data_IF_028942368575
#
_entry.id   IF_028942368575
#
_cell.length_a   1.000
_cell.length_b   1.000
_cell.length_c   1.000
_cell.angle_alpha   90.00
_cell.angle_beta   90.00
_cell.angle_gamma   90.00
#
_symmetry.space_group_name_H-M   'P 1'
#
loop_
_entity.id
_entity.type
_entity.pdbx_description
1 polymer ?
#
# COMPACT_ATOMS: atom_id res chain seq x y z
N UNK A 1 -5.99 10.21 -11.65
CA UNK A 1 -6.32 8.26 -10.70
C UNK A 1 -7.20 8.16 -9.96
N UNK A 2 -7.27 9.09 -8.91
CA UNK A 2 -8.74 8.47 -8.49
C UNK A 2 -10.00 8.76 -9.08
N UNK A 3 -10.49 9.29 -10.11
CA UNK A 3 -11.47 8.95 -11.20
C UNK A 3 -11.79 7.55 -11.68
N UNK A 4 -10.03 7.17 -11.85
CA UNK A 4 -10.07 6.09 -12.64
C UNK A 4 -9.86 4.69 -11.17
N UNK A 5 -9.70 4.76 -10.49
CA UNK A 5 -10.06 3.41 -9.64
C UNK A 5 -11.72 3.49 -8.79
N UNK A 6 -12.44 4.70 -9.05
CA UNK A 6 -13.48 4.67 -9.01
C UNK A 6 -14.28 3.96 -9.45
N UNK A 7 -14.07 4.32 -11.08
CA UNK A 7 -15.06 3.64 -12.39
C UNK A 7 -14.68 2.30 -12.04
N UNK A 8 -12.83 1.87 -12.01
CA UNK A 8 -13.18 0.64 -12.34
C UNK A 8 -13.33 -0.13 -10.55
N UNK A 9 -13.51 0.28 -9.47
CA UNK A 9 -14.26 -0.53 -8.67
C UNK A 9 -15.57 -1.08 -8.73
N UNK A 10 -16.36 -0.86 -9.20
CA UNK A 10 -17.46 -1.83 -9.31
C UNK A 10 -16.96 -3.17 -10.30
N UNK A 11 -16.65 -2.94 -11.10
CA UNK A 11 -16.37 -4.49 -12.22
C UNK A 11 -14.94 -5.45 -11.53
N UNK A 12 -14.23 -4.66 -10.93
CA UNK A 12 -13.05 -5.13 -9.92
C UNK A 12 -13.63 -6.21 -9.03
N UNK A 13 -14.47 -5.48 -7.76
CA UNK A 13 -15.09 -5.38 -6.79
C UNK A 13 -16.09 -6.99 -7.26
N UNK A 14 -17.06 -6.92 -8.59
CA UNK A 14 -17.41 -8.46 -8.93
C UNK A 14 -16.86 -9.24 -8.98
N UNK A 15 -15.52 -9.63 -9.71
CA UNK A 15 -15.01 -10.66 -10.31
C UNK A 15 -14.32 -10.77 -9.21
N UNK A 16 -13.10 -10.14 -8.14
CA UNK A 16 -12.31 -10.24 -7.18
C UNK A 16 -13.12 -10.56 -5.68
N UNK A 17 -14.30 -9.84 -5.29
CA UNK A 17 -15.13 -9.73 -3.70
C UNK A 17 -14.12 -9.24 -3.12
N UNK A 18 -13.96 -9.80 -1.72
CA UNK A 18 -13.35 -9.33 -0.30
C UNK A 18 -11.66 -9.86 -0.88
N UNK A 19 -11.47 -10.55 -2.03
CA UNK A 19 -10.07 -10.69 -2.54
C UNK A 19 -9.67 -9.28 -2.99
N UNK A 20 -10.09 -8.48 -3.30
CA UNK A 20 -9.55 -6.69 -3.62
C UNK A 20 -9.64 -5.78 -2.94
N UNK A 21 -8.12 -5.26 -2.65
CA UNK A 21 -8.16 -4.34 -1.82
C UNK A 21 -7.15 -3.08 -2.21
N UNK A 22 -7.88 -2.04 -2.12
CA UNK A 22 -6.94 -0.82 -2.36
C UNK A 22 -6.08 -0.22 -1.17
N UNK A 23 -4.72 0.04 -1.49
CA UNK A 23 -3.87 0.31 -0.38
C UNK A 23 -3.35 2.10 -1.05
N UNK A 24 -3.43 2.66 -0.16
CA UNK A 24 -3.26 4.10 -0.30
C UNK A 24 -2.56 5.06 1.06
N UNK A 25 -2.02 6.16 0.91
CA UNK A 25 -1.68 6.58 2.00
C UNK A 25 -2.96 7.35 2.92
N UNK A 26 -2.98 7.32 4.28
CA UNK A 26 -3.78 7.63 5.05
C UNK A 26 -4.39 9.70 5.04
N UNK A 27 -4.81 9.65 4.55
CA UNK A 27 -5.22 11.52 4.66
C UNK A 27 -7.06 11.48 5.35
N UNK A 28 -6.33 12.31 6.46
CA UNK A 28 -7.30 11.91 8.20
C UNK A 28 -8.76 12.66 7.35
N UNK A 29 -8.70 13.96 6.96
CA UNK A 29 -10.27 14.50 6.73
C UNK A 29 -11.02 14.19 5.90
N UNK A 30 -10.12 13.22 4.58
CA UNK A 30 -10.76 12.80 3.70
C UNK A 30 -11.40 11.27 4.23
N UNK A 31 -10.59 10.60 5.04
CA UNK A 31 -10.37 9.08 5.40
C UNK A 31 -12.28 9.35 6.49
N UNK A 32 -12.26 10.25 7.45
CA UNK A 32 -13.30 10.53 8.11
C UNK A 32 -14.84 10.33 7.61
N UNK A 33 -14.89 11.30 5.96
CA UNK A 33 -16.29 11.10 5.42
C UNK A 33 -16.33 9.83 4.15
N UNK A 34 -14.96 9.16 3.86
CA UNK A 34 -15.27 8.50 2.78
C UNK A 34 -14.65 7.05 3.11
N UNK A 35 -14.47 6.73 4.14
CA UNK A 35 -14.16 5.26 4.68
C UNK A 35 -15.13 5.17 5.39
N UNK A 36 -15.99 3.85 5.69
CA UNK A 36 -16.39 2.83 6.39
C UNK A 36 -15.02 1.92 7.29
N UNK A 37 -14.92 1.84 8.76
CA UNK A 37 -13.93 1.37 9.24
C UNK A 37 -14.64 0.11 9.17
N UNK A 38 -13.56 -1.35 9.15
CA UNK A 38 -14.26 -2.63 9.09
C UNK A 38 -13.50 -3.33 10.03
N UNK A 39 -14.07 -4.50 10.55
CA UNK A 39 -12.93 -5.40 11.64
C UNK A 39 -12.43 -6.47 10.12
N UNK A 40 -11.35 -6.59 10.39
CA UNK A 40 -10.19 -7.67 9.82
C UNK A 40 -10.62 -8.74 9.92
N UNK A 41 -11.58 -9.35 9.06
CA UNK A 41 -12.50 -10.83 8.95
C UNK A 41 -10.98 -12.20 8.53
N UNK A 42 -10.27 -11.73 7.88
CA UNK A 42 -9.25 -12.59 7.22
C UNK A 42 -8.15 -12.89 7.75
N UNK A 43 -7.84 -14.26 8.41
CA UNK A 43 -6.68 -14.10 9.66
C UNK A 43 -4.96 -14.28 9.32
N UNK A 44 -5.33 -14.34 7.85
CA UNK A 44 -3.80 -13.73 7.24
C UNK A 44 -3.31 -12.07 7.35
N UNK A 45 -5.03 -11.53 6.73
CA UNK A 45 -4.32 -10.28 6.75
C UNK A 45 -4.28 -9.57 8.27
N UNK A 46 -5.46 -10.15 8.86
CA UNK A 46 -5.26 -10.09 10.64
C UNK A 46 -3.95 -9.89 10.79
N UNK A 47 -3.14 -11.19 11.06
CA UNK A 47 -1.99 -11.31 11.15
C UNK A 47 -0.80 -10.23 10.84
N UNK A 48 -0.86 -10.23 9.68
CA UNK A 48 -0.23 -9.02 8.87
C UNK A 48 -0.46 -8.17 9.30
N UNK A 49 -1.34 -7.03 9.56
CA UNK A 49 -1.65 -6.16 9.92
C UNK A 49 -1.26 -6.10 11.39
N UNK A 50 -1.68 -6.59 12.37
CA UNK A 50 -1.78 -6.89 14.00
C UNK A 50 0.43 -6.48 13.95
N UNK A 51 1.02 -7.64 13.04
CA UNK A 51 2.43 -7.71 13.30
C UNK A 51 2.94 -6.45 12.68
N UNK A 52 2.29 -5.40 11.76
CA UNK A 52 2.75 -4.30 11.75
C UNK A 52 2.11 -3.11 12.63
N UNK A 53 1.31 -3.36 12.94
CA UNK A 53 1.25 -2.69 14.02
C UNK A 53 1.63 -2.56 15.55
N UNK A 54 2.03 -4.11 15.62
CA UNK A 54 2.73 -4.26 16.93
C UNK A 54 4.60 -3.08 17.43
N UNK A 55 4.60 -2.77 15.44
CA UNK A 55 5.91 -2.28 15.82
C UNK A 55 5.75 -0.65 15.18
N UNK A 56 4.35 -0.18 15.48
CA UNK A 56 4.26 1.33 15.43
C UNK A 56 3.42 1.87 14.03
N UNK A 57 2.90 1.15 13.26
CA UNK A 57 2.52 1.45 11.85
C UNK A 57 1.26 1.59 12.39
N UNK A 58 0.67 3.10 11.95
CA UNK A 58 -1.09 3.28 12.20
C UNK A 58 -1.75 3.11 10.73
N UNK A 59 -2.66 2.40 10.84
CA UNK A 59 -3.55 2.25 9.20
C UNK A 59 -5.31 2.43 9.64
N UNK A 60 -6.00 2.24 8.72
CA UNK A 60 -6.98 2.54 8.93
C UNK A 60 -7.32 1.62 7.64
N UNK A 61 -8.14 0.59 8.19
CA UNK A 61 -8.97 -1.11 7.45
C UNK A 61 -10.07 -0.60 7.09
N UNK A 62 -11.26 -0.53 6.19
CA UNK A 62 -12.30 -0.44 5.97
C UNK A 62 -12.60 -0.55 4.29
N UNK A 63 -14.08 -0.28 4.41
CA UNK A 63 -14.70 0.46 2.88
C UNK A 63 -14.85 1.44 2.50
N UNK A 64 -14.11 1.47 1.05
CA UNK A 64 -14.41 3.23 0.54
C UNK A 64 -16.09 3.56 -0.17
N UNK A 65 -16.57 4.63 0.47
CA UNK A 65 -17.96 4.46 0.18
C UNK A 65 -18.22 5.63 -1.04
N UNK A 66 -18.04 4.27 -1.92
CA UNK A 66 -18.28 4.12 -3.72
C UNK A 66 -19.03 3.20 -4.02
N UNK A 67 -19.75 3.49 -4.93
CA UNK A 67 -20.07 2.10 -5.76
C UNK A 67 -19.04 1.07 -5.73
N UNK A 68 -19.62 -0.21 -5.78
CA UNK A 68 -18.78 -1.22 -5.15
C UNK A 68 -18.28 -1.70 -4.14
N UNK A 69 -18.19 -0.63 -3.27
CA UNK A 69 -17.56 -0.76 -2.07
C UNK A 69 -16.12 -1.58 -1.93
N UNK A 70 -15.11 -1.10 -2.57
CA UNK A 70 -13.90 -2.03 -2.31
C UNK A 70 -13.54 -2.06 -0.65
N UNK A 71 -12.84 -3.03 -0.04
CA UNK A 71 -11.88 -2.98 0.77
C UNK A 71 -10.47 -1.31 0.49
N UNK A 72 -10.25 -0.86 1.22
CA UNK A 72 -8.83 -0.25 1.61
C UNK A 72 -8.22 -0.77 2.72
N UNK A 73 -6.85 -0.30 2.73
CA UNK A 73 -5.97 0.30 3.57
C UNK A 73 -5.49 1.03 3.52
N UNK A 74 -5.29 2.06 4.06
CA UNK A 74 -5.08 3.80 4.18
C UNK A 74 -3.72 3.18 5.48
N UNK A 75 -2.42 3.88 4.84
CA UNK A 75 -1.19 3.25 6.05
C UNK A 75 -0.88 5.41 6.08
N UNK A 76 -1.01 5.28 7.67
CA UNK A 76 -0.39 6.83 8.17
C UNK A 76 1.23 7.01 8.10
N UNK A 77 1.52 7.93 7.18
CA UNK A 77 2.80 7.68 6.59
C UNK A 77 3.52 8.63 7.72
N UNK A 78 3.27 9.56 8.93
CA UNK A 78 4.10 9.76 9.80
C UNK A 78 4.26 9.00 11.04
N UNK A 79 3.06 7.61 11.22
CA UNK A 79 3.66 6.64 11.81
C UNK A 79 4.99 6.00 11.45
N UNK A 80 5.55 6.37 10.02
CA UNK A 80 6.54 5.64 9.73
C UNK A 80 7.73 6.54 9.77
N UNK A 81 7.39 8.16 9.77
CA UNK A 81 8.32 9.00 9.89
C UNK A 81 9.75 8.42 10.48
N UNK A 82 10.21 8.36 10.88
CA UNK A 82 11.15 7.57 11.99
C UNK A 82 12.00 7.00 11.04
N UNK A 83 11.74 6.24 10.19
CA UNK A 83 12.08 5.30 9.09
C UNK A 83 12.45 5.59 8.10
N UNK A 84 12.54 7.47 7.63
CA UNK A 84 12.81 7.89 6.55
C UNK A 84 14.34 7.99 5.77
N UNK A 85 14.85 8.22 6.60
CA UNK A 85 16.52 8.49 6.62
C UNK A 85 16.92 7.23 6.46
N UNK A 86 16.90 6.53 7.10
CA UNK A 86 17.41 4.96 6.98
C UNK A 86 16.81 4.06 5.57
N UNK A 87 15.39 4.65 5.25
CA UNK A 87 14.86 3.74 3.79
C UNK A 87 15.04 4.54 2.49
N UNK A 88 15.45 6.65 3.04
CA UNK A 88 16.15 6.66 1.41
C UNK A 88 17.19 5.91 1.23
N UNK A 89 18.42 5.79 2.18
CA UNK A 89 19.75 5.41 2.33
C UNK A 89 19.33 3.52 1.86
N UNK A 90 18.46 3.02 2.33
CA UNK A 90 18.22 1.47 1.85
C UNK A 90 17.66 1.77 -0.07
N UNK A 91 16.98 2.73 -0.05
CA UNK A 91 16.78 3.05 -1.72
C UNK A 91 17.81 3.51 -2.73
N UNK A 92 18.46 4.22 -2.02
CA UNK A 92 19.81 4.56 -2.95
C UNK A 92 20.63 3.10 -3.29
N UNK A 93 21.08 2.64 -2.08
CA UNK A 93 22.04 1.47 -2.10
C UNK A 93 21.19 -0.16 -3.22
N UNK A 94 19.82 0.07 -3.05
CA UNK A 94 19.10 -0.87 -3.81
C UNK A 94 18.83 -0.94 -5.36
N UNK A 95 18.25 0.72 -5.60
CA UNK A 95 18.17 1.09 -6.91
C UNK A 95 18.66 2.77 -7.26
N UNK A 96 19.70 3.06 -6.72
CA UNK A 96 20.36 4.48 -7.36
C UNK A 96 19.42 5.69 -7.19
N UNK A 97 18.26 5.51 -6.63
CA UNK A 97 17.31 6.39 -6.93
C UNK A 97 17.93 8.04 -5.58
N UNK A 98 18.48 9.41 -5.90
CA UNK A 98 17.99 9.68 -5.19
C UNK A 98 17.01 10.59 -4.53
N UNK A 99 16.91 11.27 -3.26
CA UNK A 99 16.16 11.41 -2.44
C UNK A 99 16.25 12.99 -1.89
N UNK A 100 16.36 14.09 -2.11
CA UNK A 100 16.28 15.14 -1.97
C UNK A 100 15.49 15.58 -0.03
N UNK A 101 16.05 15.51 0.52
CA UNK A 101 15.03 15.87 1.95
C UNK A 101 14.14 16.95 1.70
N UNK A 102 14.04 18.26 0.77
CA UNK A 102 13.22 19.09 1.01
C UNK A 102 12.29 18.88 0.21
N UNK A 103 12.03 17.64 -0.78
CA UNK A 103 10.89 16.86 -1.54
C UNK A 103 9.89 16.20 -0.67
N UNK A 104 9.28 16.96 -0.70
CA UNK A 104 7.68 16.12 0.74
C UNK A 104 7.03 15.02 -0.22
N UNK A 105 6.88 14.87 -1.47
CA UNK A 105 6.49 14.23 -2.40
C UNK A 105 7.10 12.83 -2.83
N UNK A 106 8.08 13.49 -3.01
CA UNK A 106 8.92 11.80 -3.00
C UNK A 106 9.36 11.49 -1.63
N UNK A 107 9.74 12.06 -0.31
CA UNK A 107 9.65 11.25 0.86
C UNK A 107 8.26 10.86 1.35
N UNK A 108 6.80 11.25 1.09
CA UNK A 108 5.86 10.45 1.22
C UNK A 108 6.01 8.97 0.34
N UNK A 109 6.47 9.34 -0.98
CA UNK A 109 6.60 8.12 -2.01
C UNK A 109 7.21 7.11 -1.28
N UNK A 110 8.26 7.62 -1.03
CA UNK A 110 9.31 6.23 0.15
C UNK A 110 8.16 5.86 1.19
N UNK A 111 8.20 6.78 1.92
CA UNK A 111 7.25 6.11 3.22
C UNK A 111 6.58 5.05 2.63
N UNK A 112 5.43 5.93 1.76
CA UNK A 112 4.37 4.33 1.24
C UNK A 112 4.85 3.34 0.73
N UNK A 113 5.69 3.20 -0.11
CA UNK A 113 6.63 2.32 -1.04
C UNK A 113 7.26 1.28 0.00
N UNK A 114 7.90 1.68 1.38
CA UNK A 114 8.66 1.08 1.91
C UNK A 114 7.34 -0.08 2.73
N UNK A 115 6.38 1.09 3.26
CA UNK A 115 4.86 0.44 4.23
C UNK A 115 4.29 -0.76 3.07
N UNK A 116 4.02 -0.64 1.86
CA UNK A 116 3.19 -1.13 0.91
C UNK A 116 4.37 -2.48 0.70
N UNK A 117 5.73 -2.97 0.30
CA UNK A 117 6.91 -3.17 0.61
C UNK A 117 7.04 -4.44 2.01
N UNK A 118 6.57 -3.70 2.97
CA UNK A 118 6.53 -4.60 3.96
C UNK A 118 5.35 -5.34 3.96
N UNK A 119 4.36 -4.83 4.50
CA UNK A 119 2.89 -5.10 4.35
C UNK A 119 2.68 -6.37 3.09
N UNK A 120 3.07 -5.90 1.99
CA UNK A 120 3.29 -7.64 0.83
C UNK A 120 3.73 -8.35 1.49
N UNK A 121 5.31 -8.46 1.79
CA UNK A 121 6.25 -9.25 2.44
C UNK A 121 5.56 -9.92 3.58
N UNK A 122 4.99 -9.32 4.84
CA UNK A 122 4.56 -9.94 5.60
C UNK A 122 3.48 -10.77 5.25
N UNK A 123 1.90 -10.10 4.29
CA UNK A 123 1.24 -10.92 3.89
C UNK A 123 1.52 -12.39 3.23
N UNK A 124 2.10 -12.19 2.37
CA UNK A 124 2.68 -13.55 1.75
C UNK A 124 3.57 -14.12 2.73
N UNK A 125 4.06 -13.93 3.84
CA UNK A 125 4.72 -14.78 5.13
C UNK A 125 3.82 -15.42 5.74
N UNK A 126 2.14 -14.31 5.38
CA UNK A 126 1.19 -15.29 6.34
C UNK A 126 0.27 -16.48 5.70
N UNK A 127 -0.21 -15.81 4.27
CA UNK A 127 -0.84 -16.56 3.64
C UNK A 127 0.27 -17.49 2.24
N UNK A 128 0.06 -18.13 2.97
CA UNK A 128 0.93 -19.55 1.84
C UNK A 128 -0.02 -20.08 0.59
N UNK A 129 -1.18 -20.09 0.73
CA UNK A 129 -2.19 -20.63 -0.37
C UNK A 129 -2.22 -19.93 -1.72
N UNK A 130 -2.45 -18.64 -1.31
CA UNK A 130 -2.87 -17.67 -2.40
C UNK A 130 -1.76 -17.18 -3.81
N UNK A 131 -2.00 -16.87 -4.36
CA UNK A 131 -1.43 -15.68 -5.19
C UNK A 131 -1.41 -14.75 -5.19
N UNK A 132 -0.45 -13.62 -4.98
CA UNK A 132 -0.61 -12.27 -4.34
C UNK A 132 -0.39 -11.30 -5.87
N UNK A 133 -1.28 -10.47 -6.17
CA UNK A 133 -1.10 -9.54 -7.50
C UNK A 133 -1.09 -8.52 -6.77
N UNK A 134 0.03 -7.97 -6.68
CA UNK A 134 0.29 -5.92 -6.77
C UNK A 134 0.40 -4.95 -7.96
N UNK A 135 -0.83 -4.28 -7.64
CA UNK A 135 -0.90 -3.42 -8.88
C UNK A 135 -0.52 -1.89 -8.30
N UNK A 136 0.39 -1.15 -9.13
CA UNK A 136 0.66 -0.10 -8.08
C UNK A 136 0.88 1.26 -9.76
N UNK A 137 -0.15 2.17 -9.13
CA UNK A 137 -0.62 2.98 -10.57
C UNK A 137 0.20 4.24 -10.06
N UNK A 138 1.28 4.49 -11.46
CA UNK A 138 2.10 5.96 -11.13
C UNK A 138 3.27 5.94 -10.33
N UNK A 139 4.21 6.73 -10.42
CA UNK A 139 5.53 6.46 -9.95
C UNK A 139 5.39 7.02 -8.54
N UNK A 140 4.15 7.84 -8.06
CA UNK A 140 4.34 7.64 -6.47
C UNK A 140 3.62 6.79 -5.67
N UNK A 141 3.57 5.57 -6.24
CA UNK A 141 2.63 4.44 -5.54
C UNK A 141 4.17 3.43 -6.17
N UNK A 142 5.12 3.74 -6.60
CA UNK A 142 6.05 2.78 -7.87
C UNK A 142 7.22 2.45 -6.85
N UNK A 143 7.35 3.23 -5.58
CA UNK A 143 8.69 2.78 -4.68
C UNK A 143 9.00 1.58 -4.23
N UNK A 144 7.42 0.70 -4.08
CA UNK A 144 7.25 -0.70 -3.23
C UNK A 144 8.40 -1.36 -4.72
N UNK A 145 7.60 -1.15 -5.89
CA UNK A 145 8.13 -1.99 -7.04
C UNK A 145 9.82 -2.81 -6.64
N UNK A 146 11.05 -1.57 -6.64
CA UNK A 146 12.06 -2.32 -7.08
C UNK A 146 12.36 -2.58 -5.18
N UNK A 147 11.74 -2.75 -4.25
CA UNK A 147 12.16 -2.88 -3.00
C UNK A 147 11.15 -4.76 -3.37
N UNK A 148 10.36 -5.01 -3.69
CA UNK A 148 9.36 -6.53 -4.10
C UNK A 148 10.40 -7.12 -5.16
N UNK A 149 11.13 -6.68 -5.78
CA UNK A 149 11.97 -7.49 -7.05
C UNK A 149 13.42 -7.73 -6.16
N UNK A 150 14.06 -6.56 -5.50
CA UNK A 150 15.22 -6.89 -4.63
C UNK A 150 14.96 -7.76 -3.70
N UNK A 151 14.25 -7.74 -2.93
CA UNK A 151 14.06 -8.72 -1.67
C UNK A 151 13.30 -10.15 -2.09
N UNK A 152 12.77 -10.30 -3.44
CA UNK A 152 12.45 -11.52 -3.97
C UNK A 152 10.97 -11.74 -3.01
N UNK A 153 10.17 -10.42 -2.46
CA UNK A 153 8.89 -10.96 -2.13
C UNK A 153 7.75 -11.65 -2.92
N UNK A 154 7.58 -13.13 -2.80
CA UNK A 154 6.37 -13.40 -4.15
C UNK A 154 5.48 -13.17 -4.25
N UNK A 155 5.27 -12.31 -4.77
CA UNK A 155 4.13 -11.52 -5.38
C UNK A 155 4.57 -11.03 -6.78
N UNK A 156 3.43 -11.20 -7.95
CA UNK A 156 3.21 -10.53 -8.67
C UNK A 156 3.38 -9.44 -9.13
N UNK A 157 3.88 -8.17 -9.65
CA UNK A 157 3.63 -6.75 -9.59
C UNK A 157 3.42 -6.39 -10.81
N UNK A 158 2.46 -5.86 -11.03
CA UNK A 158 1.78 -4.70 -11.89
C UNK A 158 2.18 -3.40 -12.20
N UNK A 159 3.02 -2.82 -13.28
CA UNK A 159 3.25 -0.74 -12.94
C UNK A 159 1.81 -0.21 -14.38
N UNK A 160 1.42 0.94 -13.96
CA UNK A 160 0.68 1.42 -14.62
C UNK A 160 1.22 2.99 -14.98
N UNK A 161 1.67 3.88 -15.72
CA UNK A 161 2.27 4.52 -15.54
C UNK A 161 0.76 5.43 -15.74
N UNK A 162 0.35 7.04 -16.41
CA UNK A 162 -0.39 7.58 -16.24
C UNK A 162 -0.17 8.61 -17.48
N UNK A 163 0.69 9.13 -16.97
CA UNK A 163 1.46 10.15 -17.88
C UNK A 163 3.20 9.69 -17.72
N UNK A 164 4.23 10.60 -18.67
CA UNK A 164 5.48 10.45 -18.47
C UNK A 164 5.90 11.77 -18.68
#
# INVERSE_FOLDING_TARGET
>A
IYSVLKSKAPITVAEYKERYTLIGPLNHDSAAVEVEELQVADPHLKATLDSMASRGVKYIYGRWLIEGAPRVILFDLNSASGHLDEWKTDLWNIAGIPAPSADSETNNAILLGYLVAWFLGELVHHDKERAVIAHCHEWLAGVALPLCRKRRIDVTTVFTTHAT
#
